data_IF_966224704382
#
_entry.id   IF_966224704382
#
_cell.length_a   1.000
_cell.length_b   1.000
_cell.length_c   1.000
_cell.angle_alpha   90.00
_cell.angle_beta   90.00
_cell.angle_gamma   90.00
#
_symmetry.space_group_name_H-M   'P 1'
#
loop_
_entity.id
_entity.type
_entity.pdbx_description
1 polymer ?
#
# COMPACT_ATOMS: atom_id res chain seq x y z
N UNK A 1 1.58 -16.02 -34.89
CA UNK A 1 2.08 -16.45 -36.67
C UNK A 1 2.36 -18.06 -36.27
N UNK A 2 0.96 -18.90 -36.87
CA UNK A 2 1.46 -19.85 -36.90
C UNK A 2 1.50 -20.18 -38.81
N UNK A 3 1.85 -19.05 -39.54
CA UNK A 3 1.70 -19.14 -40.75
C UNK A 3 3.03 -19.21 -41.29
N UNK A 4 3.85 -19.27 -41.13
CA UNK A 4 5.66 -19.15 -40.98
C UNK A 4 6.36 -20.02 -41.00
N UNK A 5 5.97 -21.58 -41.03
CA UNK A 5 6.75 -22.59 -40.73
C UNK A 5 8.10 -22.91 -39.99
N UNK A 6 8.11 -22.44 -39.28
CA UNK A 6 9.58 -22.37 -38.65
C UNK A 6 8.74 -23.09 -37.09
N UNK A 7 9.29 -24.83 -37.30
CA UNK A 7 9.02 -25.73 -36.40
C UNK A 7 9.19 -25.11 -34.74
N UNK A 8 8.47 -24.89 -34.09
CA UNK A 8 8.46 -24.62 -32.69
C UNK A 8 8.68 -26.48 -32.10
N UNK A 9 9.80 -26.33 -31.46
CA UNK A 9 10.36 -27.90 -30.96
C UNK A 9 9.35 -28.42 -29.80
N UNK A 10 8.17 -27.15 -29.67
CA UNK A 10 6.65 -27.83 -28.82
C UNK A 10 5.95 -28.31 -29.82
N UNK A 11 5.53 -29.95 -29.70
CA UNK A 11 4.62 -30.29 -29.78
C UNK A 11 3.15 -29.86 -28.87
N UNK A 12 2.02 -30.37 -29.69
CA UNK A 12 0.56 -29.83 -29.43
C UNK A 12 0.48 -30.63 -28.20
N UNK A 13 0.50 -31.49 -28.16
CA UNK A 13 0.48 -32.95 -26.80
C UNK A 13 1.84 -32.05 -25.30
N UNK A 14 2.71 -31.63 -26.00
CA UNK A 14 3.37 -30.71 -24.65
C UNK A 14 2.51 -29.32 -24.13
N UNK A 15 1.91 -28.64 -24.79
CA UNK A 15 1.35 -27.62 -24.83
C UNK A 15 0.45 -28.01 -24.13
N UNK A 16 -0.83 -28.98 -24.42
CA UNK A 16 -1.63 -29.32 -23.71
C UNK A 16 -1.10 -30.00 -22.28
N UNK A 17 -0.23 -30.62 -22.08
CA UNK A 17 0.12 -31.35 -21.21
C UNK A 17 1.08 -29.77 -20.40
N UNK A 18 1.65 -29.02 -20.89
CA UNK A 18 2.15 -27.63 -19.78
C UNK A 18 0.45 -26.67 -19.35
N UNK A 19 -0.29 -27.09 -20.45
CA UNK A 19 -1.49 -25.99 -20.13
C UNK A 19 -2.20 -26.80 -18.81
N UNK A 20 -2.49 -28.39 -18.55
CA UNK A 20 -3.00 -29.32 -17.68
C UNK A 20 -2.57 -28.65 -16.11
N UNK A 21 -1.23 -28.79 -15.94
CA UNK A 21 -0.07 -27.91 -15.51
C UNK A 21 -0.38 -26.92 -14.37
N UNK A 22 -0.99 -25.93 -15.32
CA UNK A 22 -1.26 -24.56 -15.23
C UNK A 22 -0.04 -23.91 -15.82
N UNK A 23 0.36 -23.83 -16.49
CA UNK A 23 2.13 -23.42 -17.25
C UNK A 23 1.94 -21.90 -17.30
N UNK A 24 2.60 -21.03 -16.56
CA UNK A 24 2.40 -19.32 -16.96
C UNK A 24 3.45 -19.44 -18.37
N UNK A 25 2.32 -18.90 -19.16
CA UNK A 25 3.17 -18.45 -20.82
C UNK A 25 3.75 -17.46 -20.58
N UNK A 26 3.19 -16.13 -19.52
CA UNK A 26 3.88 -14.96 -19.19
C UNK A 26 3.48 -14.79 -17.94
N UNK A 27 5.14 -14.88 -17.23
CA UNK A 27 5.29 -14.60 -16.15
C UNK A 27 5.06 -13.18 -15.79
N UNK A 28 5.51 -12.22 -16.87
CA UNK A 28 5.40 -10.85 -16.54
C UNK A 28 3.67 -10.09 -16.56
N UNK A 29 2.65 -10.79 -16.73
CA UNK A 29 1.30 -10.70 -16.87
C UNK A 29 1.02 -11.36 -15.89
N UNK A 30 1.50 -12.55 -15.27
CA UNK A 30 1.12 -12.63 -14.28
C UNK A 30 1.61 -12.08 -12.97
N UNK A 31 2.75 -11.93 -13.05
CA UNK A 31 3.38 -11.20 -11.57
C UNK A 31 2.20 -9.88 -11.50
N UNK A 32 2.15 -9.02 -12.61
CA UNK A 32 1.26 -7.86 -12.34
C UNK A 32 -0.06 -8.51 -11.87
N UNK A 33 -0.80 -8.94 -12.58
CA UNK A 33 -2.00 -9.80 -12.20
C UNK A 33 -2.38 -10.15 -10.59
N UNK A 34 -1.30 -10.54 -10.04
CA UNK A 34 -0.72 -11.02 -9.03
C UNK A 34 -0.64 -9.85 -8.07
N UNK A 35 -0.33 -8.95 -8.40
CA UNK A 35 0.24 -7.42 -7.09
C UNK A 35 -0.98 -6.60 -7.10
N UNK A 36 -2.06 -6.59 -8.46
CA UNK A 36 -3.06 -6.25 -8.72
C UNK A 36 -4.45 -6.41 -7.80
N UNK A 37 -4.20 -8.02 -7.04
CA UNK A 37 -4.81 -8.77 -5.97
C UNK A 37 -4.27 -8.40 -4.87
N UNK A 38 -3.05 -7.91 -4.80
CA UNK A 38 -2.19 -8.19 -3.75
C UNK A 38 -3.29 -6.10 -3.39
N UNK A 39 -2.73 -5.65 -4.41
CA UNK A 39 -3.71 -4.01 -4.05
C UNK A 39 -5.12 -3.67 -3.82
N UNK A 40 -5.65 -5.22 -4.23
CA UNK A 40 -7.17 -4.91 -4.05
C UNK A 40 -7.37 -5.34 -2.93
N UNK A 41 -6.81 -6.75 -1.95
CA UNK A 41 -6.74 -6.68 -0.35
C UNK A 41 -6.38 -5.83 0.27
N UNK A 42 -4.96 -5.23 -0.19
CA UNK A 42 -4.63 -3.77 0.86
C UNK A 42 -5.87 -2.68 0.69
N UNK A 43 -6.58 -2.44 -0.30
CA UNK A 43 -8.09 -1.59 -0.57
C UNK A 43 -8.66 -2.03 0.20
N UNK A 44 -9.06 -3.17 0.68
CA UNK A 44 -10.37 -4.19 1.52
C UNK A 44 -10.09 -3.48 2.94
N UNK A 45 -8.50 -3.59 3.10
CA UNK A 45 -8.24 -3.17 4.81
C UNK A 45 -7.69 -1.81 4.90
N UNK A 46 -7.83 -1.00 4.18
CA UNK A 46 -6.85 0.63 4.12
C UNK A 46 -8.24 1.82 3.64
N UNK A 47 -9.21 0.87 2.95
CA UNK A 47 -10.28 2.34 2.14
C UNK A 47 -9.59 2.74 0.58
N UNK A 48 -8.20 2.68 0.70
CA UNK A 48 -8.08 3.20 -0.15
C UNK A 48 -6.70 2.50 -1.19
N UNK A 49 -6.57 3.15 -2.18
CA UNK A 49 -5.08 2.32 -2.65
C UNK A 49 -3.57 3.13 -2.57
N UNK A 50 -3.55 3.66 -1.37
CA UNK A 50 -2.47 5.29 -1.37
C UNK A 50 -1.53 4.00 -0.72
N UNK A 51 -1.21 3.18 -1.16
CA UNK A 51 0.31 2.81 -0.41
C UNK A 51 1.09 3.27 -0.16
N UNK A 52 1.90 3.21 1.30
CA UNK A 52 3.21 4.36 1.40
C UNK A 52 4.40 3.53 0.52
N UNK A 53 5.02 4.52 0.30
CA UNK A 53 6.33 4.24 -0.25
C UNK A 53 7.15 2.76 0.83
N UNK A 54 7.06 3.48 1.98
CA UNK A 54 7.51 2.60 2.76
C UNK A 54 6.17 1.65 3.68
N UNK A 55 6.14 0.91 2.68
CA UNK A 55 5.08 0.11 3.64
C UNK A 55 5.30 -1.44 4.08
N UNK A 56 5.99 -1.33 5.23
CA UNK A 56 6.67 -2.87 5.79
C UNK A 56 6.70 -4.03 5.60
N UNK A 57 4.45 -4.28 5.29
CA UNK A 57 4.41 -5.87 5.86
C UNK A 57 4.46 -5.92 4.02
N UNK A 58 4.69 -5.02 2.97
CA UNK A 58 4.76 -5.31 1.56
C UNK A 58 5.54 -4.03 0.78
N UNK A 59 7.07 -4.38 0.89
CA UNK A 59 7.96 -3.63 0.39
C UNK A 59 7.88 -3.76 -1.40
N UNK A 60 7.11 -4.73 -2.03
CA UNK A 60 6.86 -5.06 -3.09
C UNK A 60 6.23 -4.73 -3.55
N UNK A 61 4.99 -4.76 -3.33
CA UNK A 61 3.69 -3.95 -3.19
C UNK A 61 3.67 -2.58 -3.63
N UNK A 62 4.77 -1.74 -2.54
CA UNK A 62 4.63 0.01 -2.50
C UNK A 62 5.68 -0.06 -3.46
N UNK A 63 6.75 -0.70 -3.83
CA UNK A 63 7.34 -0.81 -5.60
C UNK A 63 6.47 -0.36 -6.13
N UNK A 64 5.59 -2.00 -6.49
CA UNK A 64 4.85 -1.72 -7.89
C UNK A 64 4.18 -0.36 -7.85
N UNK A 65 3.49 -0.30 -6.67
CA UNK A 65 2.22 0.58 -6.96
C UNK A 65 3.31 2.14 -7.52
N UNK A 66 4.48 2.44 -7.05
CA UNK A 66 5.43 3.41 -7.25
C UNK A 66 6.18 3.15 -8.93
N UNK A 67 6.05 2.09 -9.37
CA UNK A 67 6.30 1.48 -10.94
C UNK A 67 5.31 1.62 -11.85
N UNK A 68 4.15 1.93 -11.70
CA UNK A 68 2.77 1.92 -12.01
C UNK A 68 2.60 3.59 -12.21
N UNK A 69 2.79 4.08 -11.22
CA UNK A 69 2.73 6.04 -10.78
C UNK A 69 3.56 6.40 -12.40
N UNK A 70 4.67 5.76 -11.86
CA UNK A 70 5.73 6.35 -12.74
C UNK A 70 5.69 5.76 -14.55
N UNK A 71 5.31 4.47 -14.50
CA UNK A 71 5.14 4.30 -16.40
C UNK A 71 3.84 5.17 -16.87
N UNK A 72 2.91 5.66 -15.65
CA UNK A 72 1.29 6.17 -16.22
C UNK A 72 1.75 7.68 -16.29
N UNK A 73 2.65 8.24 -16.26
CA UNK A 73 3.62 9.71 -15.92
C UNK A 73 4.45 9.86 -17.48
N UNK A 74 4.98 8.58 -17.67
CA UNK A 74 5.66 8.57 -18.96
C UNK A 74 4.89 8.35 -19.75
N UNK A 75 3.99 7.49 -20.11
CA UNK A 75 2.91 7.22 -21.05
C UNK A 75 2.04 8.76 -21.69
N UNK A 76 1.44 9.69 -20.11
CA UNK A 76 1.09 11.21 -20.18
C UNK A 76 1.90 11.24 -21.47
N UNK A 77 3.49 11.77 -21.45
CA UNK A 77 4.44 12.37 -21.43
C UNK A 77 4.93 11.96 -23.11
N UNK A 78 4.00 11.19 -23.58
CA UNK A 78 4.06 10.28 -24.83
C UNK A 78 5.16 9.13 -24.67
N UNK A 79 5.85 9.39 -24.05
CA UNK A 79 7.31 8.19 -24.10
C UNK A 79 6.41 6.80 -24.10
N UNK A 80 7.46 5.80 -24.50
CA UNK A 80 7.05 4.55 -24.41
C UNK A 80 6.78 3.96 -23.07
N UNK A 81 5.93 3.15 -22.66
CA UNK A 81 5.41 2.89 -21.54
C UNK A 81 5.15 1.04 -21.47
N UNK A 82 5.56 0.61 -20.79
CA UNK A 82 4.78 -1.12 -20.25
C UNK A 82 3.47 -1.20 -19.96
N UNK A 83 2.62 0.14 -19.78
CA UNK A 83 1.64 0.17 -19.31
C UNK A 83 0.74 0.21 -20.19
N UNK A 84 -0.02 -0.95 -20.23
CA UNK A 84 -1.65 -1.22 -21.07
C UNK A 84 -2.37 -0.63 -20.99
N UNK A 85 -3.50 -0.14 -21.96
CA UNK A 85 -4.60 -0.07 -21.98
C UNK A 85 -5.55 -0.34 -20.55
N UNK A 86 -5.38 -1.47 -20.94
CA UNK A 86 -6.40 -2.56 -19.84
C UNK A 86 -5.74 -2.62 -18.50
N UNK A 87 -4.38 -2.44 -18.51
CA UNK A 87 -3.53 -2.75 -17.05
C UNK A 87 -3.78 -0.83 -16.54
N UNK A 88 -4.26 -0.27 -17.34
CA UNK A 88 -4.66 1.20 -16.55
C UNK A 88 -6.11 1.10 -16.48
N UNK A 89 -7.00 0.32 -17.26
CA UNK A 89 -8.71 0.60 -16.63
C UNK A 89 -8.41 -0.20 -15.69
N UNK A 90 -7.98 -1.28 -15.60
CA UNK A 90 -8.35 -2.27 -14.29
C UNK A 90 -7.55 -1.50 -12.72
N UNK A 91 -6.65 -0.95 -12.75
CA UNK A 91 -6.22 0.04 -11.91
C UNK A 91 -7.58 1.50 -11.64
N UNK A 92 -8.03 1.89 -12.69
CA UNK A 92 -8.71 2.55 -12.70
C UNK A 92 -10.25 2.35 -12.02
N UNK A 93 -10.42 1.20 -12.03
CA UNK A 93 -12.07 0.46 -11.64
C UNK A 93 -11.68 0.63 -10.05
N UNK A 94 -10.53 -0.10 -10.01
CA UNK A 94 -10.39 -0.03 -7.90
C UNK A 94 -10.17 1.42 -7.82
N UNK A 95 -10.27 2.09 -8.20
CA UNK A 95 -10.22 4.11 -7.79
C UNK A 95 -8.07 3.89 -7.59
N UNK A 96 -7.56 3.19 -8.18
CA UNK A 96 -6.20 3.66 -8.34
C UNK A 96 -6.17 5.17 -8.55
N UNK A 97 -5.27 5.75 -7.05
CA UNK A 97 -4.85 7.01 -7.43
C UNK A 97 -3.45 6.95 -8.08
N UNK A 98 -3.24 7.79 -10.00
CA UNK A 98 -2.21 7.80 -10.31
C UNK A 98 -0.64 8.88 -9.78
N UNK A 99 -1.53 10.12 -8.80
CA UNK A 99 -0.92 10.95 -8.32
C UNK A 99 -0.34 10.08 -7.47
N UNK A 100 1.17 11.00 -7.17
CA UNK A 100 1.46 10.61 -5.78
C UNK A 100 0.73 11.31 -4.66
N UNK A 101 0.58 10.97 -3.64
CA UNK A 101 -0.48 11.61 -2.22
C UNK A 101 1.10 13.03 -1.99
N UNK A 102 0.74 13.87 -2.46
CA UNK A 102 1.67 15.55 -2.07
C UNK A 102 1.68 15.49 -0.76
N UNK A 103 2.57 14.73 0.03
CA UNK A 103 3.22 15.29 1.55
C UNK A 103 3.52 16.86 1.28
N UNK A 104 3.34 17.77 1.22
CA UNK A 104 3.92 18.97 1.35
C UNK A 104 5.10 18.76 2.51
N UNK A 105 6.14 19.21 2.64
CA UNK A 105 7.21 18.91 3.48
C UNK A 105 7.09 19.23 5.09
N UNK A 106 5.57 19.71 5.48
CA UNK A 106 5.10 20.30 6.53
C UNK A 106 3.54 19.51 7.01
N UNK A 107 3.32 18.11 6.42
CA UNK A 107 2.04 17.82 6.54
C UNK A 107 2.43 16.42 7.63
N UNK A 108 1.74 16.69 8.73
CA UNK A 108 2.04 15.89 10.09
C UNK A 108 1.11 14.19 9.64
N UNK A 109 1.17 13.49 10.67
CA UNK A 109 0.95 12.01 9.94
C UNK A 109 -0.79 12.43 9.94
N UNK A 110 -1.61 11.80 8.98
CA UNK A 110 -2.74 11.68 8.61
C UNK A 110 -3.70 10.93 9.58
N UNK A 111 -4.92 10.84 9.60
CA UNK A 111 -6.00 9.90 10.92
C UNK A 111 -5.66 8.36 10.41
N UNK A 112 -5.27 8.52 9.07
CA UNK A 112 -5.07 6.75 8.76
C UNK A 112 -3.55 6.41 9.20
N UNK A 113 -2.87 7.18 8.92
CA UNK A 113 -0.87 6.93 9.40
C UNK A 113 -0.90 6.52 10.98
N UNK A 114 -2.19 7.06 11.66
CA UNK A 114 -2.26 7.30 12.75
C UNK A 114 -3.33 5.66 13.35
N UNK A 115 -4.13 5.41 12.61
CA UNK A 115 -4.93 4.20 12.64
C UNK A 115 -4.12 3.20 12.54
N UNK A 116 -3.07 3.08 11.41
CA UNK A 116 -1.80 1.78 10.94
C UNK A 116 -1.09 1.43 11.81
N UNK A 117 -0.43 3.05 12.32
CA UNK A 117 0.24 3.10 13.49
C UNK A 117 -0.55 2.79 15.05
N UNK A 118 -1.11 2.39 15.38
CA UNK A 118 -2.43 2.05 16.31
C UNK A 118 -2.66 0.66 16.28
N UNK A 119 -2.98 -0.18 14.80
CA UNK A 119 -2.93 -1.24 15.05
C UNK A 119 -2.06 -2.10 14.60
N UNK A 120 -0.71 -1.30 14.44
CA UNK A 120 0.70 -2.01 14.15
C UNK A 120 1.01 -2.21 15.67
N UNK A 121 0.70 -1.42 16.62
CA UNK A 121 0.31 -1.33 18.29
C UNK A 121 0.25 -2.01 19.04
N UNK A 122 -0.82 -2.24 18.75
CA UNK A 122 -1.55 -3.15 19.56
C UNK A 122 -1.35 -4.93 18.94
N UNK A 123 -0.95 -4.83 17.56
CA UNK A 123 -0.38 -6.33 17.33
C UNK A 123 0.99 -6.97 18.20
N UNK A 124 1.66 -5.24 18.21
CA UNK A 124 2.62 -5.59 18.90
C UNK A 124 2.70 -6.23 20.31
N UNK A 125 1.85 -5.57 21.46
CA UNK A 125 1.29 -5.60 22.56
C UNK A 125 0.50 -6.51 22.90
N UNK A 126 0.28 -7.81 21.67
CA UNK A 126 -0.55 -9.07 21.68
C UNK A 126 0.56 -10.42 22.31
N UNK A 127 1.60 -9.94 22.09
CA UNK A 127 3.04 -10.83 22.21
C UNK A 127 2.83 -11.55 23.83
N UNK A 128 2.88 -12.06 24.16
CA UNK A 128 3.10 -12.43 26.10
C UNK A 128 4.08 -12.15 26.89
N UNK A 129 5.14 -11.31 25.92
CA UNK A 129 5.57 -10.79 26.92
C UNK A 129 6.23 -9.46 26.52
N UNK A 130 5.04 -8.72 25.33
CA UNK A 130 5.26 -7.06 25.46
C UNK A 130 4.92 -5.89 26.15
N UNK A 131 3.94 -6.62 27.24
CA UNK A 131 3.62 -5.38 27.80
C UNK A 131 4.23 -4.99 29.24
N UNK A 132 5.21 -5.04 29.75
CA UNK A 132 6.29 -4.98 30.63
C UNK A 132 6.93 -3.71 30.64
N UNK A 133 6.89 -2.63 29.81
CA UNK A 133 7.38 -1.71 29.50
C UNK A 133 6.97 -0.29 29.36
N UNK A 134 5.69 0.00 28.97
CA UNK A 134 5.27 1.12 28.53
C UNK A 134 4.33 2.32 29.56
N UNK A 135 3.98 0.87 30.88
CA UNK A 135 2.98 2.55 31.62
C UNK A 135 3.94 2.11 32.30
N UNK A 136 5.06 2.01 32.88
CA UNK A 136 5.56 2.02 34.00
C UNK A 136 6.67 3.38 34.05
N UNK A 137 6.98 3.85 32.38
CA UNK A 137 8.01 4.45 31.98
C UNK A 137 7.16 5.98 32.53
N UNK A 138 6.19 6.19 32.19
CA UNK A 138 5.47 7.24 32.76
C UNK A 138 5.53 8.07 33.94
N UNK A 139 6.20 7.09 34.85
CA UNK A 139 6.06 7.77 36.27
C UNK A 139 7.60 8.11 36.37
N UNK A 140 8.24 8.36 35.78
CA UNK A 140 9.86 8.35 36.25
C UNK A 140 10.16 10.28 35.38
N UNK A 141 9.34 10.67 34.74
CA UNK A 141 8.95 11.92 34.46
C UNK A 141 8.14 13.33 35.20
N UNK A 142 8.36 13.20 36.33
CA UNK A 142 7.67 14.24 37.11
C UNK A 142 8.56 15.33 37.59
N UNK A 143 9.89 15.29 37.05
CA UNK A 143 10.69 16.36 37.32
C UNK A 143 11.75 17.19 36.80
N UNK A 144 11.05 17.78 35.66
CA UNK A 144 11.76 18.81 35.16
C UNK A 144 10.88 20.21 34.96
N UNK A 145 10.97 21.20 35.45
CA UNK A 145 10.04 22.05 35.12
C UNK A 145 10.20 22.75 34.10
N UNK A 146 9.39 23.23 33.02
CA UNK A 146 9.14 24.20 32.03
C UNK A 146 7.72 24.27 32.47
N UNK A 147 7.55 25.78 32.69
CA UNK A 147 6.12 26.58 32.94
C UNK A 147 5.93 26.59 30.97
N UNK A 148 4.37 25.74 31.13
CA UNK A 148 3.75 25.85 29.67
C UNK A 148 2.58 26.32 30.53
N UNK A 149 2.16 27.51 29.90
CA UNK A 149 0.46 28.36 30.33
C UNK A 149 -0.17 27.18 30.23
N UNK A 150 -0.89 27.29 31.83
CA UNK A 150 -1.94 26.21 31.91
C UNK A 150 -3.40 27.20 30.86
N UNK A 151 -3.68 26.75 29.69
CA UNK A 151 -4.60 27.03 29.21
C UNK A 151 -5.54 25.46 29.28
N UNK A 152 -6.46 25.46 30.47
CA UNK A 152 -6.58 24.83 31.08
C UNK A 152 -7.77 24.04 29.79
N UNK A 153 -7.22 22.28 29.61
CA UNK A 153 -8.37 22.05 28.40
C UNK A 153 -9.38 21.21 28.81
N UNK A 154 -9.25 21.13 29.77
CA UNK A 154 -10.80 20.82 30.72
C UNK A 154 -12.01 21.86 30.01
N UNK A 155 -11.46 23.29 30.05
CA UNK A 155 -11.73 24.58 29.12
C UNK A 155 -12.03 24.41 28.05
N UNK A 156 -11.69 23.62 27.10
CA UNK A 156 -11.48 23.40 25.58
C UNK A 156 -12.48 22.35 25.04
N UNK A 157 -12.84 21.38 26.44
CA UNK A 157 -13.68 20.21 25.73
C UNK A 157 -15.29 20.17 26.65
N UNK A 158 -15.58 21.30 26.65
CA UNK A 158 -16.56 21.39 27.44
C UNK A 158 -17.73 22.89 26.59
N UNK A 159 -17.48 23.16 25.56
CA UNK A 159 -18.25 24.03 24.77
C UNK A 159 -19.36 23.80 23.76
N UNK A 160 -19.24 22.31 23.36
CA UNK A 160 -20.38 21.81 22.50
C UNK A 160 -20.65 20.29 22.94
N UNK A 161 -21.66 20.37 24.33
CA UNK A 161 -23.02 19.41 23.90
C UNK A 161 -23.71 19.58 25.49
N UNK A 162 -24.57 20.73 25.23
CA UNK A 162 -26.32 20.75 25.44
C UNK A 162 -26.91 21.97 26.19
N UNK A 163 -27.73 21.89 24.60
CA UNK A 163 -28.98 23.10 24.58
C UNK A 163 -28.77 24.40 24.70
#
# INVERSE_FOLDING_TARGET
NLLAGEYSSLTEDRIDALEQIGFCWDNQQYRWFSKLEDLKRYKLQYGNCDVPRRYDADLALAWWVQCNRLEYKQFKRGRPSTLSSLRMKLLEEIGFNWSAPSRGRNSGPTVQDWSNLFDALRQKLAEPDGTRNFVERLDVVKDRSRPVMKVDIDTLWNEENDE
#
